data_IF_431913406118
#
_entry.id   IF_431913406118
#
_cell.length_a   1.000
_cell.length_b   1.000
_cell.length_c   1.000
_cell.angle_alpha   90.00
_cell.angle_beta   90.00
_cell.angle_gamma   90.00
#
_symmetry.space_group_name_H-M   'P 1'
#
loop_
_entity.id
_entity.type
_entity.pdbx_description
1 polymer ?
#
# COMPACT_ATOMS: atom_id res chain seq x y z
N UNK A 1 16.93 8.58 -0.86
CA UNK A 1 16.26 7.50 -1.08
C UNK A 1 16.98 6.27 -1.45
N UNK A 2 17.25 5.44 -0.84
CA UNK A 2 17.47 4.43 -2.03
C UNK A 2 16.84 3.43 -2.58
N UNK A 3 17.01 3.06 -3.67
CA UNK A 3 16.08 2.36 -5.48
C UNK A 3 15.50 1.30 -4.97
N UNK A 4 16.23 0.74 -3.59
CA UNK A 4 15.72 -1.25 -3.13
C UNK A 4 14.36 -0.60 -1.93
N UNK A 5 14.83 0.71 -1.56
CA UNK A 5 13.18 1.16 -0.45
C UNK A 5 11.88 1.28 -1.46
N UNK A 6 12.19 1.90 -2.76
CA UNK A 6 11.15 2.04 -3.48
C UNK A 6 10.84 1.04 -4.04
N UNK A 7 11.61 -0.02 -4.55
CA UNK A 7 10.81 -1.41 -4.95
C UNK A 7 10.44 -1.95 -4.29
N UNK A 8 10.87 -2.12 -3.03
CA UNK A 8 10.35 -3.06 -2.00
C UNK A 8 8.54 -2.57 -1.74
N UNK A 9 8.32 -1.21 -1.50
CA UNK A 9 6.61 -0.68 -1.14
C UNK A 9 6.45 -1.07 -2.80
N UNK A 10 6.56 -1.21 -3.77
CA UNK A 10 5.72 -1.99 -5.50
C UNK A 10 5.71 -3.15 -4.63
N UNK A 11 6.72 -3.84 -4.80
CA UNK A 11 6.43 -5.33 -4.68
C UNK A 11 5.39 -5.66 -3.59
N UNK A 12 5.38 -5.28 -2.17
CA UNK A 12 4.30 -5.78 -1.51
C UNK A 12 3.01 -5.20 -1.84
N UNK A 13 3.13 -4.23 -2.32
CA UNK A 13 1.55 -3.79 -3.00
C UNK A 13 1.19 -4.72 -3.58
N UNK A 14 2.10 -5.33 -4.53
CA UNK A 14 1.39 -5.84 -6.02
C UNK A 14 0.98 -7.70 -5.01
N UNK A 15 2.28 -8.19 -4.34
CA UNK A 15 2.15 -9.26 -3.35
C UNK A 15 0.38 -9.03 -3.13
N UNK A 16 0.08 -8.06 -2.01
CA UNK A 16 -1.23 -7.83 -1.39
C UNK A 16 -2.45 -7.71 -2.50
N UNK A 17 -2.29 -6.67 -3.15
CA UNK A 17 -3.27 -6.96 -4.65
C UNK A 17 -3.53 -8.32 -5.34
N UNK A 18 -2.25 -9.31 -5.44
CA UNK A 18 -2.48 -10.42 -6.13
C UNK A 18 -3.00 -11.71 -5.10
N UNK A 19 -3.00 -11.65 -3.92
CA UNK A 19 -3.41 -12.32 -2.78
C UNK A 19 -5.08 -12.12 -2.79
N UNK A 20 -5.23 -10.97 -2.67
CA UNK A 20 -6.46 -10.46 -2.60
C UNK A 20 -7.37 -10.78 -3.74
N UNK A 21 -6.70 -10.83 -5.22
CA UNK A 21 -7.35 -11.20 -6.42
C UNK A 21 -7.79 -12.53 -6.39
N UNK A 22 -6.54 -13.61 -5.55
CA UNK A 22 -6.51 -14.98 -5.30
C UNK A 22 -8.22 -15.12 -4.83
N UNK A 23 -7.74 -14.34 -3.80
CA UNK A 23 -9.01 -15.02 -2.76
C UNK A 23 -10.41 -14.38 -3.31
N UNK A 24 -10.39 -13.54 -3.96
CA UNK A 24 -11.67 -13.13 -4.14
C UNK A 24 -12.23 -14.36 -5.78
N UNK A 25 -11.19 -14.79 -6.68
CA UNK A 25 -11.40 -16.08 -7.66
C UNK A 25 -11.87 -17.10 -6.85
N UNK A 26 -10.89 -17.63 -5.65
CA UNK A 26 -11.21 -18.64 -4.79
C UNK A 26 -12.98 -18.63 -4.58
N UNK A 27 -13.40 -17.52 -3.82
CA UNK A 27 -14.74 -17.37 -3.59
C UNK A 27 -15.75 -17.22 -4.68
N UNK A 28 -15.09 -17.21 -5.52
CA UNK A 28 -16.22 -16.97 -7.25
C UNK A 28 -16.43 -18.57 -7.06
N UNK A 29 -15.10 -19.38 -7.19
CA UNK A 29 -15.13 -20.77 -7.24
C UNK A 29 -16.43 -21.62 -6.48
N UNK A 30 -16.06 -20.90 -5.17
CA UNK A 30 -16.89 -21.61 -3.84
C UNK A 30 -18.28 -21.59 -3.90
N UNK A 31 -18.84 -20.09 -4.59
CA UNK A 31 -19.86 -19.80 -4.81
C UNK A 31 -20.51 -20.73 -6.11
N UNK A 32 -20.23 -20.53 -6.96
CA UNK A 32 -20.58 -21.60 -8.45
C UNK A 32 -20.33 -22.54 -8.17
N UNK A 33 -19.76 -23.64 -6.72
CA UNK A 33 -19.95 -24.55 -6.15
C UNK A 33 -21.02 -25.18 -5.48
N UNK A 34 -22.19 -24.08 -5.12
CA UNK A 34 -23.19 -23.95 -4.08
C UNK A 34 -22.34 -23.65 -2.22
N UNK A 35 -21.67 -22.97 -1.90
CA UNK A 35 -21.34 -22.62 -1.06
C UNK A 35 -22.15 -21.53 0.07
N UNK A 36 -22.67 -21.17 1.20
CA UNK A 36 -23.57 -20.79 1.69
C UNK A 36 -23.30 -19.11 1.05
N UNK A 37 -24.40 -18.64 0.46
CA UNK A 37 -24.53 -17.64 -0.40
C UNK A 37 -24.26 -16.49 1.23
N UNK A 38 -24.48 -16.25 2.30
CA UNK A 38 -24.38 -15.26 3.32
C UNK A 38 -22.67 -15.08 3.46
N UNK A 39 -22.29 -16.84 3.73
CA UNK A 39 -20.77 -16.85 3.95
C UNK A 39 -20.03 -15.98 2.88
N UNK A 40 -20.26 -16.17 1.56
CA UNK A 40 -19.83 -15.33 0.00
C UNK A 40 -19.76 -14.20 0.29
N UNK A 41 -21.20 -13.26 0.37
CA UNK A 41 -21.57 -12.03 0.59
C UNK A 41 -20.56 -11.89 1.97
N UNK A 42 -20.32 -12.01 3.13
CA UNK A 42 -19.65 -11.37 4.01
C UNK A 42 -17.98 -11.81 3.52
N UNK A 43 -17.55 -13.02 2.81
CA UNK A 43 -16.37 -12.78 2.16
C UNK A 43 -15.83 -11.96 1.16
N UNK A 44 -16.96 -11.38 0.47
CA UNK A 44 -16.65 -10.38 -0.49
C UNK A 44 -16.41 -8.59 -0.20
N UNK A 45 -17.55 -8.78 0.97
CA UNK A 45 -16.99 -7.13 1.92
C UNK A 45 -16.25 -7.28 2.69
N UNK A 46 -16.05 -8.21 2.79
CA UNK A 46 -14.14 -7.88 3.69
C UNK A 46 -13.15 -7.81 2.45
N UNK A 47 -13.01 -8.54 1.63
CA UNK A 47 -12.03 -7.84 0.49
C UNK A 47 -12.47 -6.55 -0.07
N UNK A 48 -13.76 -6.19 -0.27
CA UNK A 48 -13.49 -4.55 -0.46
C UNK A 48 -13.56 -3.95 0.41
N UNK A 49 -13.27 -4.10 1.63
CA UNK A 49 -12.71 -3.11 2.76
C UNK A 49 -11.31 -3.44 2.70
N UNK A 50 -10.73 -4.39 2.85
CA UNK A 50 -9.59 -4.54 2.81
C UNK A 50 -8.70 -3.94 1.51
N UNK A 51 -9.78 -4.01 -0.11
CA UNK A 51 -9.19 -3.11 -0.92
C UNK A 51 -9.03 -1.89 -0.52
N UNK A 52 -9.99 -1.04 -0.04
CA UNK A 52 -10.12 0.26 0.36
C UNK A 52 -8.95 1.07 1.43
N UNK A 53 -8.84 -0.16 2.12
CA UNK A 53 -7.62 0.16 2.98
C UNK A 53 -6.06 0.54 2.02
N UNK A 54 -6.18 -0.95 1.57
CA UNK A 54 -4.65 -0.14 0.37
C UNK A 54 -4.73 0.66 -0.28
N UNK A 55 -5.78 0.85 -0.61
CA UNK A 55 -6.16 2.22 -2.02
C UNK A 55 -5.65 3.20 -0.91
N UNK A 56 -5.98 3.40 0.37
CA UNK A 56 -5.94 4.26 1.10
C UNK A 56 -4.55 4.88 1.59
N UNK A 57 -4.07 3.58 2.14
CA UNK A 57 -2.87 3.21 2.36
C UNK A 57 -1.69 3.82 1.15
N UNK A 58 -2.08 3.69 -0.25
CA UNK A 58 -0.95 3.96 -1.03
C UNK A 58 -0.88 5.32 -1.31
N UNK A 59 -2.21 6.04 -1.28
CA UNK A 59 -2.50 7.40 -1.78
C UNK A 59 -1.65 8.47 -0.47
N UNK A 60 -2.08 7.79 0.35
CA UNK A 60 -0.76 8.12 1.91
C UNK A 60 0.35 8.49 1.93
N UNK A 61 0.79 7.13 1.28
CA UNK A 61 2.15 6.61 0.93
C UNK A 61 2.79 8.27 -0.06
N UNK A 62 2.51 7.99 -1.17
CA UNK A 62 2.33 9.11 -2.13
C UNK A 62 2.76 10.73 -1.64
N UNK A 63 1.44 10.77 -1.01
CA UNK A 63 1.60 12.44 -0.58
C UNK A 63 2.73 12.35 0.44
N UNK A 64 2.87 11.80 1.15
CA UNK A 64 3.99 11.26 2.21
C UNK A 64 5.68 11.55 1.39
N UNK A 65 5.73 10.80 0.17
CA UNK A 65 6.60 11.30 -0.78
C UNK A 65 6.98 12.10 -1.27
N UNK A 66 5.71 12.76 -2.10
CA UNK A 66 5.56 14.24 -2.44
C UNK A 66 6.47 14.87 -1.49
N UNK A 67 5.90 14.95 -0.11
CA UNK A 67 6.28 16.00 0.40
C UNK A 67 7.27 15.95 1.30
N UNK A 68 8.25 14.45 1.16
CA UNK A 68 9.66 14.04 1.58
C UNK A 68 10.49 15.09 0.24
N UNK A 69 9.88 14.81 -0.99
CA UNK A 69 11.06 15.32 -2.02
C UNK A 69 10.81 16.80 -1.88
N UNK A 70 9.55 17.71 -1.44
CA UNK A 70 9.84 18.89 -1.18
C UNK A 70 10.73 19.54 -0.55
N UNK A 71 10.33 18.85 0.91
CA UNK A 71 11.27 19.39 1.56
C UNK A 71 12.99 18.92 1.38
N UNK A 72 13.12 17.92 0.63
CA UNK A 72 14.41 17.85 0.37
C UNK A 72 15.04 18.87 -0.42
N UNK A 73 14.38 18.94 -1.74
CA UNK A 73 14.13 20.35 -2.77
C UNK A 73 13.99 21.87 -1.77
N UNK A 74 13.47 22.23 -0.86
CA UNK A 74 13.23 23.34 0.07
C UNK A 74 14.65 23.44 1.11
N UNK A 75 15.41 22.19 1.24
CA UNK A 75 16.51 22.08 2.28
C UNK A 75 17.87 23.15 1.06
N UNK A 76 17.53 21.79 0.11
CA UNK A 76 19.09 22.77 -1.22
C UNK A 76 18.89 24.29 -1.56
N UNK A 77 17.66 24.61 -1.83
CA UNK A 77 17.32 25.79 -2.49
C UNK A 77 17.69 26.92 -0.87
N UNK A 78 17.24 26.55 0.14
CA UNK A 78 17.87 27.57 0.94
C UNK A 78 19.06 27.21 1.82
N UNK A 79 20.25 26.70 1.39
CA UNK A 79 21.60 26.23 1.70
C UNK A 79 21.42 25.99 3.29
N UNK A 80 20.69 25.49 3.92
CA UNK A 80 20.53 24.79 4.68
C UNK A 80 21.95 23.44 5.55
N UNK A 81 22.71 23.67 6.25
CA UNK A 81 23.80 22.68 6.10
C UNK A 81 22.73 21.83 7.13
N UNK A 82 23.36 20.20 6.74
CA UNK A 82 22.47 19.34 7.54
C UNK A 82 23.02 18.95 8.88
N UNK A 83 21.80 19.10 9.76
CA UNK A 83 21.89 19.13 11.19
C UNK A 83 23.05 17.89 11.61
N UNK A 84 24.00 18.55 12.18
CA UNK A 84 25.04 17.50 12.83
C UNK A 84 24.22 16.67 13.53
N UNK A 85 23.97 15.71 13.77
CA UNK A 85 23.36 14.65 14.45
C UNK A 85 24.49 14.78 15.96
N UNK A 86 23.81 14.57 16.82
CA UNK A 86 24.59 14.60 17.75
C UNK A 86 25.20 13.48 17.98
N UNK A 87 26.52 13.04 18.86
CA UNK A 87 26.98 12.10 18.89
C UNK A 87 26.40 11.29 20.16
N UNK A 88 26.49 9.82 20.06
CA UNK A 88 26.13 9.00 20.58
C UNK A 88 26.48 8.96 22.77
#
# INVERSE_FOLDING_TARGET
>A
MDFDETLGDQRLFLIFSMALLMVFKSTQILKDGGANPQAIELICEGIELISLQLDEAAERLEKEKKAQKWLEKFKKDLHIPPAIEPPD
#
